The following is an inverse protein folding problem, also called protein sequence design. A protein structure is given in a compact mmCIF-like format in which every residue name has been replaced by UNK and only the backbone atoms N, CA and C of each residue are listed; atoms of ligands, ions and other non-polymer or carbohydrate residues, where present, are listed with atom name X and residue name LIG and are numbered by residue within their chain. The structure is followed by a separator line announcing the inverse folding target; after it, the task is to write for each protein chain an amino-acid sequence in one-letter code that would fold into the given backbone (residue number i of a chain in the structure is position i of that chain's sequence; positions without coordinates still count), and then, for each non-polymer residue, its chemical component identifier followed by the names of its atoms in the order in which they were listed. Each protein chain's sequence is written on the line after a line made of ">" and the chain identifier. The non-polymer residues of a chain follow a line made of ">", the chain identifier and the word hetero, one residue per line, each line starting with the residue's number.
data_IF_018502133960
#
_entry.id   IF_018502133960
#
_cell.length_a   1.000
_cell.length_b   1.000
_cell.length_c   1.000
_cell.angle_alpha   90.00
_cell.angle_beta   90.00
_cell.angle_gamma   90.00
#
_symmetry.space_group_name_H-M   'P 1'
#
loop_
_entity.id
_entity.type
_entity.pdbx_description
1 polymer ?
#
# COMPACT_ATOMS: atom_id res chain seq x y z
N UNK A 1 4.54 -6.15 13.40
CA UNK A 1 3.67 -7.18 11.98
C UNK A 1 5.02 -8.02 11.81
N UNK A 2 5.62 -9.26 12.08
CA UNK A 2 6.12 -10.22 10.79
C UNK A 2 4.99 -10.25 10.15
N UNK A 3 5.30 -9.88 8.75
CA UNK A 3 4.32 -10.78 7.70
C UNK A 3 4.75 -11.83 7.54
N UNK A 4 4.62 -12.84 7.73
CA UNK A 4 4.65 -14.31 7.40
C UNK A 4 3.99 -14.59 5.67
N UNK A 5 5.08 -14.86 4.58
CA UNK A 5 4.39 -15.24 3.33
C UNK A 5 4.44 -16.62 2.72
N UNK A 6 3.35 -16.72 2.60
CA UNK A 6 2.99 -18.22 2.04
C UNK A 6 4.14 -18.57 0.85
N UNK A 7 3.88 -19.89 1.21
CA UNK A 7 5.11 -20.43 0.54
C UNK A 7 5.03 -20.56 -0.94
N UNK A 8 4.04 -20.59 -1.30
CA UNK A 8 3.37 -21.26 -3.04
C UNK A 8 3.13 -19.56 -3.43
N UNK A 9 2.44 -18.79 -2.76
CA UNK A 9 2.39 -17.50 -3.61
C UNK A 9 3.16 -15.99 -2.70
N UNK A 10 3.77 -16.13 -2.28
CA UNK A 10 4.53 -15.19 -1.84
C UNK A 10 3.69 -14.01 -1.28
N UNK A 11 2.48 -14.07 -1.08
CA UNK A 11 1.56 -13.21 -0.74
C UNK A 11 1.26 -13.18 1.49
N UNK A 12 1.16 -12.49 1.54
CA UNK A 12 1.13 -12.00 2.99
C UNK A 12 -0.11 -12.73 3.81
N UNK A 13 0.23 -13.44 4.83
CA UNK A 13 -0.53 -14.05 5.33
C UNK A 13 -1.69 -13.27 5.83
N UNK A 14 -2.83 -13.18 5.81
CA UNK A 14 -3.95 -12.43 6.36
C UNK A 14 -4.50 -13.24 7.84
N UNK A 15 -4.94 -13.84 8.00
CA UNK A 15 -5.53 -14.66 8.80
C UNK A 15 -5.54 -16.24 8.81
N UNK A 16 -6.58 -16.67 7.97
CA UNK A 16 -6.99 -18.07 7.62
C UNK A 16 -6.14 -18.67 6.41
N UNK A 17 -5.28 -19.49 6.51
CA UNK A 17 -4.15 -20.25 6.15
C UNK A 17 -3.95 -21.89 6.60
N UNK A 18 -3.60 -22.54 5.35
CA UNK A 18 -3.41 -23.77 5.98
C UNK A 18 -1.74 -23.78 5.92
N UNK A 19 -1.40 -24.35 7.13
CA UNK A 19 -0.14 -24.80 7.96
C UNK A 19 0.32 -26.16 8.30
N UNK A 20 1.98 -26.58 7.80
CA UNK A 20 2.27 -27.38 8.44
C UNK A 20 2.88 -27.48 9.94
N UNK A 21 2.35 -28.21 11.28
CA UNK A 21 2.96 -28.16 12.48
C UNK A 21 4.72 -28.66 12.32
N UNK A 22 5.15 -29.11 11.26
CA UNK A 22 6.02 -29.93 11.69
C UNK A 22 7.42 -29.12 10.83
N UNK A 23 6.59 -28.92 9.53
CA UNK A 23 7.79 -28.09 8.41
C UNK A 23 7.35 -26.68 8.19
N UNK A 24 6.49 -26.14 9.10
CA UNK A 24 5.93 -24.49 8.97
C UNK A 24 6.38 -23.97 7.56
N UNK A 25 5.20 -25.25 6.31
CA UNK A 25 4.72 -24.58 5.18
C UNK A 25 3.68 -24.15 5.07
N UNK A 26 2.94 -22.90 4.90
CA UNK A 26 1.97 -22.02 4.99
C UNK A 26 1.60 -22.39 3.01
N UNK A 27 0.11 -22.32 3.24
CA UNK A 27 -0.48 -22.27 2.02
C UNK A 27 -1.71 -21.51 2.22
N UNK A 28 -1.99 -20.51 1.00
CA UNK A 28 -3.47 -19.31 1.06
C UNK A 28 -4.09 -19.82 0.87
N UNK A 29 -5.61 -19.45 1.07
CA UNK A 29 -6.79 -20.27 1.14
C UNK A 29 -7.34 -20.17 -0.62
N UNK A 30 -6.56 -19.69 -1.31
CA UNK A 30 -6.85 -19.38 -2.91
C UNK A 30 -5.94 -20.58 -3.57
N UNK A 31 -4.44 -20.68 -2.71
CA UNK A 31 -3.63 -22.18 -3.45
C UNK A 31 -4.45 -23.13 -2.64
N UNK A 32 -4.87 -23.36 -1.88
CA UNK A 32 -5.65 -24.27 -1.70
C UNK A 32 -7.22 -24.74 -2.46
N UNK A 33 -7.53 -23.83 -2.91
CA UNK A 33 -8.72 -24.01 -3.53
C UNK A 33 -8.46 -24.14 -4.79
N UNK A 34 -7.01 -24.09 -5.78
CA UNK A 34 -6.84 -24.33 -6.93
C UNK A 34 -5.69 -25.72 -6.98
N UNK A 35 -4.92 -25.99 -5.72
CA UNK A 35 -4.52 -27.62 -5.21
C UNK A 35 -5.61 -28.10 -5.94
N UNK A 36 -7.34 -28.32 -4.91
CA UNK A 36 -7.84 -28.45 -4.61
C UNK A 36 -8.88 -28.90 -6.29
N UNK A 37 -8.57 -28.23 -7.41
CA UNK A 37 -9.32 -28.01 -8.37
C UNK A 37 -8.35 -28.29 -9.58
N UNK A 38 -7.32 -28.91 -9.01
CA UNK A 38 -5.98 -29.42 -10.11
C UNK A 38 -5.48 -28.33 -11.18
N UNK A 39 -5.30 -26.69 -10.65
CA UNK A 39 -5.42 -25.75 -11.37
C UNK A 39 -3.95 -24.78 -10.67
N UNK A 40 -3.31 -25.83 -9.61
CA UNK A 40 -2.46 -25.04 -9.10
C UNK A 40 -1.09 -24.38 -9.98
N UNK A 41 -1.12 -23.52 -10.23
CA UNK A 41 -0.02 -22.73 -10.93
C UNK A 41 0.91 -22.34 -10.24
N UNK A 42 1.85 -22.33 -9.55
CA UNK A 42 3.13 -22.77 -9.36
C UNK A 42 3.08 -20.83 -8.75
N UNK A 43 2.81 -20.65 -7.67
CA UNK A 43 2.55 -18.78 -7.49
C UNK A 43 1.73 -18.42 -9.02
N UNK A 44 1.21 -17.32 -8.40
CA UNK A 44 0.44 -16.32 -9.55
C UNK A 44 1.82 -16.31 -10.75
N UNK A 45 1.43 -15.94 -11.59
CA UNK A 45 2.40 -15.06 -12.82
C UNK A 45 1.97 -13.89 -12.22
N UNK A 46 3.06 -13.29 -11.89
CA UNK A 46 2.78 -11.72 -11.48
C UNK A 46 1.21 -11.33 -12.01
N UNK A 47 0.76 -10.45 -11.19
CA UNK A 47 -0.92 -9.82 -12.36
C UNK A 47 -0.42 -9.34 -12.85
N UNK A 48 -0.31 -9.53 -14.17
CA UNK A 48 0.35 -8.63 -15.52
C UNK A 48 -0.84 -8.00 -15.94
N UNK A 49 -1.03 -7.05 -14.94
CA UNK A 49 -2.10 -6.06 -15.78
C UNK A 49 -1.42 -5.39 -17.28
N UNK A 50 -1.76 -6.54 -17.92
CA UNK A 50 -2.18 -6.01 -19.27
C UNK A 50 -2.65 -4.66 -19.44
N UNK A 51 -1.97 -3.81 -19.14
CA UNK A 51 -2.47 -2.46 -19.49
C UNK A 51 -2.19 -1.90 -21.06
N UNK A 52 -2.45 -2.02 -21.63
CA UNK A 52 -2.61 -2.12 -23.19
C UNK A 52 -1.54 -0.85 -23.43
N UNK A 53 -0.59 -0.92 -23.58
CA UNK A 53 0.24 0.43 -23.72
C UNK A 53 -0.28 1.39 -25.10
N UNK A 54 -1.56 2.15 -24.82
CA UNK A 54 -2.05 2.73 -25.74
C UNK A 54 -0.87 3.63 -26.75
N UNK A 55 0.26 4.13 -26.37
CA UNK A 55 1.10 4.83 -26.86
C UNK A 55 1.09 6.08 -25.80
N UNK A 56 2.11 7.06 -26.21
CA UNK A 56 2.17 8.48 -25.27
C UNK A 56 1.29 9.43 -25.84
N UNK A 57 0.48 9.24 -26.67
CA UNK A 57 0.00 9.70 -27.19
C UNK A 57 -1.87 9.75 -26.54
N UNK A 58 -2.07 8.52 -25.89
CA UNK A 58 -3.37 8.31 -24.90
C UNK A 58 -2.90 8.76 -23.78
N UNK A 59 -1.72 9.06 -23.49
CA UNK A 59 -1.71 9.48 -21.99
C UNK A 59 -1.67 11.44 -22.81
N UNK A 60 -1.82 12.22 -23.66
CA UNK A 60 -1.96 13.32 -24.27
C UNK A 60 -3.64 13.68 -23.88
N UNK A 61 -4.62 12.35 -24.12
CA UNK A 61 -5.99 12.82 -24.82
C UNK A 61 -6.23 12.93 -26.19
N UNK A 62 -5.30 12.34 -27.08
CA UNK A 62 -5.26 12.40 -28.69
C UNK A 62 -6.14 11.44 -28.78
N UNK A 63 -6.85 11.57 -29.46
CA UNK A 63 -7.84 10.57 -30.14
C UNK A 63 -6.48 9.40 -31.57
N UNK A 64 -6.86 8.57 -31.07
CA UNK A 64 -6.22 6.83 -31.43
C UNK A 64 -7.01 6.20 -32.48
N UNK A 65 -6.81 6.34 -33.55
CA UNK A 65 -7.60 5.41 -34.23
C UNK A 65 -6.35 3.88 -35.07
N UNK A 66 -5.68 3.59 -34.47
CA UNK A 66 -4.53 2.78 -34.61
C UNK A 66 -4.22 1.98 -33.52
N UNK A 67 -4.42 0.84 -33.19
CA UNK A 67 -3.88 -0.21 -32.63
C UNK A 67 -2.30 -0.66 -33.14
N UNK A 68 -1.02 -0.21 -32.40
CA UNK A 68 -0.23 -0.51 -32.98
C UNK A 68 0.07 -1.66 -31.77
N UNK A 69 -0.26 -2.89 -32.19
CA UNK A 69 0.33 -4.37 -32.35
C UNK A 69 2.36 -4.35 -32.00
N UNK A 70 2.54 -3.89 -31.15
CA UNK A 70 3.92 -4.05 -31.05
C UNK A 70 3.99 -4.96 -29.84
N UNK A 71 3.89 -6.19 -30.50
CA UNK A 71 4.94 -7.33 -29.99
C UNK A 71 5.98 -7.74 -29.76
N UNK A 72 6.43 -7.02 -28.90
CA UNK A 72 8.14 -7.20 -28.22
C UNK A 72 7.87 -8.46 -27.02
N UNK A 73 8.81 -9.15 -27.65
CA UNK A 73 9.14 -10.95 -27.34
C UNK A 73 8.97 -10.36 -25.47
N UNK A 74 8.52 -10.61 -24.73
CA UNK A 74 8.94 -10.61 -23.56
C UNK A 74 9.16 -12.06 -23.50
N UNK A 75 10.62 -12.43 -23.26
CA UNK A 75 10.72 -13.82 -22.68
C UNK A 75 10.33 -13.79 -21.83
N UNK A 76 9.56 -15.11 -22.24
CA UNK A 76 8.64 -15.70 -21.17
C UNK A 76 9.08 -16.25 -20.14
N UNK A 77 9.63 -15.63 -19.04
CA UNK A 77 10.27 -16.31 -17.62
C UNK A 77 9.32 -17.23 -17.10
N UNK A 78 9.82 -18.34 -17.68
CA UNK A 78 9.33 -19.54 -17.80
C UNK A 78 8.70 -19.63 -15.76
N UNK A 79 7.22 -20.13 -15.99
CA UNK A 79 6.66 -19.74 -14.53
C UNK A 79 7.46 -20.25 -13.71
N UNK A 80 8.25 -19.95 -12.82
CA UNK A 80 8.97 -21.02 -11.88
C UNK A 80 8.25 -22.01 -11.10
N UNK A 81 8.27 -22.75 -12.09
CA UNK A 81 7.31 -24.16 -11.16
C UNK A 81 8.27 -24.74 -10.47
N UNK A 82 7.56 -24.60 -9.39
CA UNK A 82 7.93 -24.92 -7.86
C UNK A 82 8.27 -26.61 -7.62
N UNK A 83 9.05 -26.94 -7.20
CA UNK A 83 9.59 -28.21 -6.85
C UNK A 83 8.68 -29.22 -6.36
N UNK A 84 7.60 -29.10 -5.67
CA UNK A 84 6.71 -29.72 -5.46
C UNK A 84 5.32 -29.65 -6.42
N UNK A 85 5.30 -28.66 -7.06
CA UNK A 85 4.06 -28.75 -8.25
C UNK A 85 5.06 -29.30 -9.44
N UNK A 86 6.22 -29.90 -9.36
CA UNK A 86 7.05 -31.17 -10.46
C UNK A 86 6.42 -32.04 -9.95
N UNK A 87 6.14 -32.59 -8.56
CA UNK A 87 6.23 -33.63 -8.00
C UNK A 87 4.89 -34.46 -7.70
N UNK A 88 3.88 -33.58 -8.62
CA UNK A 88 2.50 -33.89 -8.67
C UNK A 88 1.68 -33.81 -7.58
N UNK A 89 2.06 -33.08 -6.74
CA UNK A 89 1.07 -32.51 -5.59
C UNK A 89 -0.20 -32.21 -5.90
N UNK A 90 -0.80 -33.28 -4.93
CA UNK A 90 -2.60 -32.93 -5.59
C UNK A 90 -3.44 -32.93 -3.60
N UNK A 91 -4.59 -32.51 -3.94
CA UNK A 91 -5.41 -32.77 -3.08
C UNK A 91 -5.54 -34.07 -2.31
N UNK A 92 -5.85 -34.78 -1.72
CA UNK A 92 -6.48 -35.90 -1.17
C UNK A 92 -7.88 -35.81 -2.14
N UNK A 93 -8.73 -37.42 -2.25
CA UNK A 93 -10.46 -37.15 -2.52
C UNK A 93 -10.74 -36.77 -1.59
N UNK A 94 -10.36 -36.78 -0.38
CA UNK A 94 -11.90 -36.39 0.69
C UNK A 94 -11.43 -34.72 0.81
N UNK A 95 -10.52 -33.99 0.31
CA UNK A 95 -10.38 -32.57 -0.11
C UNK A 95 -8.79 -32.04 1.00
N UNK A 96 -8.24 -33.28 1.85
CA UNK A 96 -6.90 -33.25 2.95
C UNK A 96 -5.67 -32.79 1.71
N UNK A 97 -4.89 -31.38 2.20
CA UNK A 97 -4.20 -31.40 1.44
C UNK A 97 -2.53 -32.16 1.98
N UNK A 98 -2.11 -32.76 1.24
CA UNK A 98 -0.71 -33.42 1.84
C UNK A 98 0.44 -32.53 2.34
N UNK A 99 1.13 -32.62 3.20
CA UNK A 99 2.60 -31.62 3.27
C UNK A 99 3.21 -31.97 1.58
N UNK A 100 4.00 -30.75 1.34
CA UNK A 100 4.60 -30.90 0.51
C UNK A 100 6.13 -31.47 0.49
N UNK A 101 6.16 -30.66 1.52
CA UNK A 101 8.02 -31.58 2.21
C UNK A 101 7.88 -32.96 3.16
N UNK A 102 8.55 -33.99 2.70
CA UNK A 102 8.89 -34.99 3.04
C UNK A 102 8.95 -34.59 4.78
N UNK A 103 7.68 -34.64 5.30
CA UNK A 103 7.36 -34.80 6.86
C UNK A 103 6.17 -35.63 7.59
N UNK A 104 6.55 -36.23 8.56
CA UNK A 104 5.41 -36.71 9.21
C UNK A 104 4.40 -36.91 9.50
N UNK A 105 3.78 -35.65 9.76
CA UNK A 105 2.34 -35.11 9.87
C UNK A 105 1.64 -34.91 9.02
N UNK A 106 1.93 -35.46 7.61
CA UNK A 106 1.06 -36.39 6.57
C UNK A 106 0.50 -34.66 6.08
N UNK A 107 -0.24 -34.45 6.65
CA UNK A 107 -1.04 -32.88 6.20
C UNK A 107 -1.41 -31.23 6.89
N UNK A 108 -1.72 -30.20 6.12
CA UNK A 108 -1.74 -29.10 5.71
C UNK A 108 -2.92 -29.12 6.94
N UNK A 109 -3.10 -28.41 8.19
CA UNK A 109 -4.06 -27.84 8.75
C UNK A 109 -4.58 -26.62 8.78
N UNK A 110 -5.96 -26.33 9.12
CA UNK A 110 -6.49 -24.96 9.06
C UNK A 110 -6.04 -23.89 10.30
N UNK A 111 -5.62 -23.11 10.53
CA UNK A 111 -4.90 -22.05 11.11
C UNK A 111 -5.44 -20.53 11.07
N UNK A 112 -5.51 -20.01 12.56
CA UNK A 112 -5.98 -18.90 11.98
C UNK A 112 -5.10 -17.30 12.92
N UNK A 113 -4.54 -16.36 12.22
CA UNK A 113 -3.43 -15.09 13.27
C UNK A 113 -4.18 -14.95 14.23
N UNK A 114 -5.57 -14.44 13.87
CA UNK A 114 -5.82 -13.98 14.38
C UNK A 114 -6.68 -14.87 15.93
N UNK A 115 -7.02 -15.63 15.84
CA UNK A 115 -7.43 -16.69 17.09
C UNK A 115 -8.66 -16.93 16.90
N UNK A 116 -9.39 -17.79 17.51
CA UNK A 116 -11.10 -18.12 17.63
C UNK A 116 -12.13 -17.37 18.16
N UNK A 117 -11.59 -16.27 18.79
CA UNK A 117 -12.42 -15.24 19.47
C UNK A 117 -12.11 -14.22 19.38
N UNK A 118 -11.12 -13.71 17.97
CA UNK A 118 -10.83 -11.90 17.80
C UNK A 118 -11.71 -11.68 17.93
N UNK A 119 -12.51 -11.81 16.80
CA UNK A 119 -14.03 -11.37 16.50
C UNK A 119 -14.82 -10.61 17.86
N UNK A 120 -15.10 -11.44 18.90
CA UNK A 120 -16.20 -11.69 19.97
C UNK A 120 -15.02 -10.29 20.94
N UNK A 121 -13.73 -10.57 20.77
CA UNK A 121 -13.10 -9.43 21.81
C UNK A 121 -12.80 -8.55 21.35
N UNK A 122 -12.65 -8.36 19.45
CA UNK A 122 -12.74 -7.01 19.12
C UNK A 122 -14.29 -6.69 19.40
N UNK A 123 -15.42 -6.82 19.17
CA UNK A 123 -16.59 -6.61 19.51
C UNK A 123 -16.76 -6.23 21.10
N UNK A 124 -16.47 -7.14 22.12
CA UNK A 124 -16.46 -6.56 23.40
C UNK A 124 -16.06 -5.82 24.13
N UNK A 125 -14.29 -5.38 23.45
CA UNK A 125 -13.52 -3.78 23.49
C UNK A 125 -14.71 -2.69 23.14
N UNK A 126 -15.26 -3.08 21.40
CA UNK A 126 -15.47 -1.52 21.01
C UNK A 126 -16.71 -1.23 21.90
N UNK A 127 -17.79 -2.39 21.97
CA UNK A 127 -18.71 -1.81 23.04
C UNK A 127 -18.62 -1.56 24.27
N UNK A 128 -17.28 -1.71 24.87
CA UNK A 128 -16.91 -1.21 26.08
C UNK A 128 -16.46 0.42 26.14
N UNK A 129 -15.57 0.38 24.40
CA UNK A 129 -15.26 1.97 24.23
C UNK A 129 -16.87 2.35 23.80
N UNK A 130 -17.45 1.77 23.44
CA UNK A 130 -18.94 2.79 22.47
C UNK A 130 -19.80 2.80 24.61
N UNK A 131 -19.65 2.10 25.03
CA UNK A 131 -20.37 2.77 26.61
C UNK A 131 -19.77 3.62 27.57
N UNK A 132 -18.15 3.97 26.99
CA UNK A 132 -17.68 4.68 28.16
C UNK A 132 -17.46 6.09 27.40
N UNK A 133 -17.56 6.25 25.98
CA UNK A 133 -17.74 7.44 25.14
C UNK A 133 -19.31 7.48 24.71
N UNK A 134 -19.84 7.24 25.00
CA UNK A 134 -21.44 8.19 25.37
C UNK A 134 -21.53 9.57 26.04
N UNK A 135 -20.57 10.16 24.80
CA UNK A 135 -20.23 11.91 24.70
C UNK A 135 -21.74 12.21 24.80
N UNK A 136 -22.18 13.21 25.55
CA UNK A 136 -22.71 14.40 25.72
C UNK A 136 -22.85 15.03 24.27
N UNK A 137 -23.44 14.89 23.31
CA UNK A 137 -23.45 15.55 21.99
C UNK A 137 -24.35 16.67 22.70
N UNK A 138 -23.42 17.92 22.65
CA UNK A 138 -23.45 19.15 22.15
C UNK A 138 -23.29 18.87 20.55
N UNK A 139 -24.37 19.20 19.97
CA UNK A 139 -24.50 19.71 18.35
C UNK A 139 -23.73 20.64 18.62
N UNK A 140 -22.61 20.72 18.27
CA UNK A 140 -21.32 21.75 18.82
C UNK A 140 -20.88 21.77 17.08
N UNK A 141 -21.63 22.43 16.20
CA UNK A 141 -21.32 23.07 15.05
C UNK A 141 -20.53 23.56 14.56
N UNK A 142 -19.71 22.96 14.52
CA UNK A 142 -18.12 23.36 13.96
C UNK A 142 -18.73 25.02 13.05
N UNK A 143 -18.04 25.86 13.68
CA UNK A 143 -18.16 27.65 12.58
C UNK A 143 -17.36 27.25 11.05
N UNK A 144 -16.62 26.28 10.87
CA UNK A 144 -16.25 25.68 9.39
C UNK A 144 -17.55 25.26 8.41
N UNK A 145 -18.57 24.89 9.85
CA UNK A 145 -19.70 24.61 8.61
C UNK A 145 -20.92 26.06 7.75
N UNK A 146 -20.10 26.80 7.97
CA UNK A 146 -21.11 28.32 7.95
C UNK A 146 -20.70 28.97 6.07
N UNK A 147 -20.64 28.98 5.32
CA UNK A 147 -20.26 29.65 3.69
C UNK A 147 -19.82 30.63 3.91
N UNK A 148 -20.17 31.45 4.62
CA UNK A 148 -19.60 33.07 4.80
C UNK A 148 -18.72 33.50 5.22
N UNK A 149 -17.81 32.28 5.78
CA UNK A 149 -16.57 33.12 6.33
C UNK A 149 -15.47 31.94 6.42
N UNK A 150 -15.26 31.39 5.27
CA UNK A 150 -14.30 29.94 4.69
C UNK A 150 -12.52 31.29 5.15
N UNK A 151 -12.88 32.19 4.70
CA UNK A 151 -11.78 33.16 4.66
C UNK A 151 -10.68 33.37 6.08
N UNK A 152 -11.50 32.76 7.36
CA UNK A 152 -10.79 33.09 8.62
C UNK A 152 -10.98 31.54 9.41
N UNK A 153 -11.17 30.90 9.09
CA UNK A 153 -11.06 29.33 10.27
C UNK A 153 -10.27 28.23 9.31
N UNK A 154 -9.58 28.88 8.70
CA UNK A 154 -8.22 27.91 8.15
C UNK A 154 -8.62 27.10 6.69
N UNK A 155 -9.96 27.55 5.90
CA UNK A 155 -10.09 26.68 5.14
C UNK A 155 -9.60 26.82 3.99
N UNK A 156 -9.07 25.72 3.28
CA UNK A 156 -8.58 25.83 1.15
C UNK A 156 -9.46 24.93 0.83
N UNK A 157 -9.28 26.31 -0.34
CA UNK A 157 -9.98 25.43 -1.72
C UNK A 157 -9.45 24.25 -2.01
N UNK A 158 -10.56 23.44 -2.41
CA UNK A 158 -9.83 22.02 -2.66
C UNK A 158 -10.62 21.62 -4.02
N UNK A 159 -11.59 22.03 -4.61
CA UNK A 159 -12.05 21.99 -5.36
C UNK A 159 -12.86 23.01 -6.27
N UNK A 160 -13.31 23.45 -7.06
CA UNK A 160 -14.58 24.40 -8.02
C UNK A 160 -15.62 24.09 -8.87
N UNK A 161 -16.51 22.96 -8.40
CA UNK A 161 -18.10 22.33 -8.18
C UNK A 161 -19.40 23.01 -8.03
N UNK A 162 -19.72 23.88 -9.25
CA UNK A 162 -20.75 24.78 -8.92
C UNK A 162 -21.98 24.87 -8.38
N UNK A 163 -22.15 23.12 -7.67
CA UNK A 163 -23.70 22.64 -6.55
C UNK A 163 -22.90 22.22 -5.62
N UNK A 164 -21.74 21.89 -5.20
CA UNK A 164 -21.15 21.28 -3.75
C UNK A 164 -20.80 22.43 -3.12
N UNK A 165 -21.30 21.73 -1.92
CA UNK A 165 -20.60 22.66 -0.42
C UNK A 165 -19.25 21.85 0.33
N UNK A 166 -18.88 20.46 -0.70
CA UNK A 166 -17.75 20.03 -0.01
C UNK A 166 -16.21 21.01 -0.95
N UNK A 167 -16.10 22.32 -1.26
CA UNK A 167 -15.08 22.55 -2.05
C UNK A 167 -14.34 22.93 -1.78
N UNK A 168 -14.43 23.00 -0.07
CA UNK A 168 -13.04 23.69 1.24
C UNK A 168 -13.25 22.76 1.86
N UNK A 169 -11.33 22.11 2.50
CA UNK A 169 -11.34 21.25 3.47
C UNK A 169 -10.69 22.30 4.21
N UNK A 170 -10.86 21.95 5.66
CA UNK A 170 -10.39 22.35 6.92
C UNK A 170 -8.63 22.23 6.66
N UNK A 171 -8.34 23.29 7.00
CA UNK A 171 -6.50 23.36 6.60
C UNK A 171 -6.33 24.66 7.83
N UNK A 172 -5.87 23.82 9.19
CA UNK A 172 -5.04 24.51 9.86
C UNK A 172 -3.49 24.91 9.29
N UNK A 173 -2.82 25.46 10.28
CA UNK A 173 -1.68 26.05 10.20
C UNK A 173 -0.85 24.96 10.97
N UNK A 174 0.80 24.53 10.77
CA UNK A 174 1.21 23.60 12.34
C UNK A 174 1.84 24.59 13.29
N UNK A 175 2.34 25.37 12.63
CA UNK A 175 2.95 26.54 13.83
C UNK A 175 1.92 27.38 14.65
N UNK A 176 0.98 27.62 14.16
CA UNK A 176 -0.17 28.29 14.77
C UNK A 176 -1.17 27.42 15.92
N UNK A 177 -0.94 26.25 15.83
CA UNK A 177 -1.82 25.35 16.45
C UNK A 177 -2.62 25.91 17.70
N UNK A 178 -4.29 25.68 17.76
CA UNK A 178 -4.78 26.05 19.30
C UNK A 178 -5.53 25.62 19.75
N UNK A 179 -5.94 25.05 20.82
CA UNK A 179 -6.97 24.07 21.66
C UNK A 179 -8.35 24.10 20.92
N UNK A 180 -8.46 25.22 19.76
CA UNK A 180 -9.79 25.18 19.08
C UNK A 180 -9.50 24.38 17.85
N UNK A 181 -8.50 24.28 17.32
CA UNK A 181 -8.35 23.77 16.38
C UNK A 181 -7.78 22.01 16.36
N UNK A 182 -7.97 21.72 17.56
CA UNK A 182 -8.25 20.24 18.58
C UNK A 182 -9.61 19.54 18.10
N UNK A 183 -10.41 20.93 18.59
CA UNK A 183 -11.90 20.62 18.22
C UNK A 183 -12.64 20.66 17.04
N UNK A 184 -11.57 21.62 16.11
CA UNK A 184 -12.33 21.39 14.56
C UNK A 184 -11.86 19.81 13.91
N UNK A 185 -10.40 19.53 14.10
CA UNK A 185 -10.08 18.45 13.82
C UNK A 185 -10.79 17.31 14.54
N UNK A 186 -11.25 16.46 15.21
CA UNK A 186 -12.46 15.82 15.94
C UNK A 186 -13.42 16.03 15.46
N UNK A 187 -14.14 16.91 15.07
CA UNK A 187 -15.48 17.35 14.21
C UNK A 187 -15.50 16.83 12.85
N UNK A 188 -14.45 17.26 11.94
CA UNK A 188 -14.22 17.03 10.57
C UNK A 188 -14.14 15.41 10.59
N UNK A 189 -12.97 14.66 11.67
CA UNK A 189 -12.53 13.32 11.89
C UNK A 189 -13.69 12.53 12.03
N UNK A 190 -14.63 12.89 12.82
CA UNK A 190 -15.93 12.21 13.30
C UNK A 190 -17.06 12.14 12.20
N UNK A 191 -16.69 12.84 11.14
CA UNK A 191 -17.55 12.55 9.89
C UNK A 191 -17.14 12.05 8.45
N UNK A 192 -15.72 11.82 9.05
CA UNK A 192 -14.58 10.67 7.84
C UNK A 192 -14.63 12.25 6.65
N UNK A 193 -14.45 13.32 6.90
CA UNK A 193 -14.13 14.84 6.41
C UNK A 193 -12.30 14.61 6.01
N UNK A 194 -11.74 15.04 5.35
CA UNK A 194 -10.20 15.18 5.77
C UNK A 194 -9.84 16.26 5.63
N UNK A 195 -8.28 16.62 6.26
CA UNK A 195 -8.20 17.87 7.32
C UNK A 195 -6.43 17.70 6.43
N UNK A 196 -6.27 18.97 6.34
CA UNK A 196 -5.18 19.55 5.32
C UNK A 196 -3.92 20.01 6.82
N UNK A 197 -3.25 19.40 7.43
CA UNK A 197 -2.35 20.26 8.45
C UNK A 197 -0.91 21.06 6.90
N UNK A 198 -1.18 22.15 6.96
CA UNK A 198 -0.11 23.17 6.16
C UNK A 198 1.07 23.68 7.14
N UNK A 199 2.02 23.72 6.55
CA UNK A 199 3.25 24.35 7.61
C UNK A 199 4.31 23.47 8.27
N UNK A 200 3.91 22.25 7.95
CA UNK A 200 4.61 21.07 8.82
C UNK A 200 6.07 21.24 8.85
N UNK A 201 6.54 21.10 7.81
CA UNK A 201 8.54 22.10 7.59
C UNK A 201 8.98 22.75 8.24
N UNK A 202 8.15 23.75 8.36
CA UNK A 202 8.48 25.47 9.71
C UNK A 202 8.85 25.34 10.81
N UNK A 203 7.98 23.84 11.26
CA UNK A 203 7.98 23.28 12.76
C UNK A 203 9.05 22.24 12.92
N UNK A 204 9.42 21.68 11.84
CA UNK A 204 10.90 20.81 12.02
C UNK A 204 12.11 21.78 11.80
N UNK A 205 12.56 21.55 13.05
CA UNK A 205 13.85 22.70 13.42
C UNK A 205 14.94 20.96 13.09
N UNK A 206 15.96 21.38 12.20
CA UNK A 206 16.94 20.55 11.91
C UNK A 206 16.86 19.24 10.91
N UNK A 207 16.02 19.49 10.44
CA UNK A 207 15.68 18.26 9.23
C UNK A 207 15.62 19.07 7.98
N UNK A 208 16.17 18.33 7.14
CA UNK A 208 16.47 18.66 5.62
C UNK A 208 15.25 17.93 4.92
N UNK A 209 14.68 17.58 4.39
CA UNK A 209 14.03 16.89 2.91
C UNK A 209 14.79 17.60 1.77
N UNK A 210 15.82 17.73 1.31
CA UNK A 210 16.49 18.39 0.18
C UNK A 210 16.65 17.04 -0.31
N UNK A 211 16.67 16.65 -1.51
CA UNK A 211 17.24 15.34 -2.33
C UNK A 211 18.32 14.63 -1.76
N UNK A 212 19.49 15.79 -1.86
CA UNK A 212 20.76 15.86 -1.74
C UNK A 212 21.33 15.26 -0.30
N UNK A 213 20.11 15.59 0.80
CA UNK A 213 20.51 15.91 2.53
C UNK A 213 19.65 14.15 2.46
N UNK A 214 18.92 14.21 1.63
CA UNK A 214 18.11 12.25 2.13
C UNK A 214 19.22 11.59 1.46
N UNK A 215 19.98 11.61 0.40
CA UNK A 215 20.83 10.71 -0.42
C UNK A 215 21.81 10.40 0.22
N UNK A 216 22.53 10.97 1.04
CA UNK A 216 23.31 11.19 2.34
C UNK A 216 23.13 10.53 3.34
N UNK A 217 22.02 10.56 3.74
CA UNK A 217 21.68 9.93 4.80
C UNK A 217 21.21 8.57 4.48
N UNK A 218 20.76 8.25 3.63
CA UNK A 218 20.27 6.56 3.08
C UNK A 218 21.71 6.23 2.73
N UNK A 219 22.85 6.44 2.25
CA UNK A 219 24.35 6.08 2.10
C UNK A 219 24.78 5.68 3.55
N UNK A 220 24.91 6.73 4.10
CA UNK A 220 25.41 6.16 6.05
C UNK A 220 24.59 5.45 6.49
N UNK A 221 23.22 4.87 6.24
CA UNK A 221 22.53 3.67 7.17
C UNK A 221 22.88 2.52 6.87
N UNK A 222 23.55 1.96 5.63
CA UNK A 222 23.85 1.26 4.45
C UNK A 222 25.47 0.78 4.73
N UNK A 223 25.98 1.63 5.34
CA UNK A 223 27.70 0.98 5.11
C UNK A 223 27.87 0.89 6.87
N UNK A 224 27.89 -0.41 7.02
CA UNK A 224 28.31 -0.98 8.56
C UNK A 224 29.85 -1.58 7.87
N UNK A 225 29.57 -2.16 6.58
CA UNK A 225 31.07 -2.27 6.44
C UNK A 225 30.99 -2.82 4.50
N UNK A 226 31.51 -1.85 3.86
CA UNK A 226 31.80 -1.48 2.48
C UNK A 226 30.93 -0.77 1.36
N UNK A 227 31.97 0.11 0.78
CA UNK A 227 30.77 0.88 -0.06
C UNK A 227 30.41 -0.25 -1.53
N UNK A 228 28.92 -0.43 -1.19
CA UNK A 228 27.87 -1.26 -2.09
C UNK A 228 26.94 -0.08 -2.86
N UNK A 229 27.30 -0.23 -3.83
CA UNK A 229 25.80 0.66 -4.83
C UNK A 229 25.12 -0.22 -4.28
N UNK A 230 24.23 1.30 -4.40
CA UNK A 230 22.31 0.67 -3.53
C UNK A 230 21.90 0.51 -4.62
N UNK A 231 21.42 -0.97 -4.91
CA UNK A 231 20.37 -1.71 -6.23
C UNK A 231 19.26 -1.09 -5.50
N UNK A 232 18.56 -0.37 -5.89
CA UNK A 232 17.00 0.26 -5.81
C UNK A 232 16.02 0.07 -6.60
N UNK A 233 15.32 -0.55 -6.51
CA UNK A 233 13.85 -1.07 -7.40
C UNK A 233 13.26 0.12 -7.38
N UNK A 234 12.88 1.08 -8.15
CA UNK A 234 11.96 1.99 -8.66
C UNK A 234 11.01 1.54 -9.38
N UNK A 235 10.00 2.31 -9.51
CA UNK A 235 8.42 1.73 -10.58
C UNK A 235 8.69 3.15 -11.58
N UNK A 236 8.74 3.03 -12.30
CA UNK A 236 8.04 3.95 -13.38
C UNK A 236 6.73 4.60 -13.43
N UNK A 237 6.29 6.03 -13.30
CA UNK A 237 4.99 6.01 -12.64
C UNK A 237 3.84 5.98 -14.31
N UNK A 238 4.75 6.01 -15.53
CA UNK A 238 4.23 6.19 -16.74
C UNK A 238 3.61 4.93 -17.08
N UNK A 239 4.17 3.71 -16.97
CA UNK A 239 3.95 2.07 -17.07
C UNK A 239 3.75 1.36 -15.85
N UNK A 240 4.09 1.75 -14.74
CA UNK A 240 4.19 0.88 -13.63
C UNK A 240 5.04 -0.29 -13.90
N UNK A 241 6.35 0.01 -14.77
CA UNK A 241 7.39 -1.23 -14.47
C UNK A 241 7.89 -1.20 -13.14
N UNK A 242 8.54 -2.16 -13.17
CA UNK A 242 9.83 -1.95 -11.92
C UNK A 242 11.20 -1.85 -13.01
N UNK A 243 12.05 -0.80 -12.21
CA UNK A 243 13.39 -0.48 -12.79
C UNK A 243 14.38 -0.66 -11.87
N UNK A 244 15.07 -1.42 -11.96
CA UNK A 244 16.87 -0.77 -11.28
C UNK A 244 17.29 -0.11 -10.82
N UNK A 245 17.78 0.53 -10.02
CA UNK A 245 18.29 2.28 -10.22
C UNK A 245 20.01 2.20 -10.09
N UNK A 246 20.61 0.86 -10.27
CA UNK A 246 21.80 0.31 -9.73
C UNK A 246 22.74 0.88 -9.56
N UNK A 247 22.91 1.77 -10.61
CA UNK A 247 24.07 2.71 -11.17
C UNK A 247 23.99 4.24 -10.60
N UNK A 248 22.77 4.57 -10.00
CA UNK A 248 22.33 6.38 -10.32
C UNK A 248 20.96 6.95 -9.09
N UNK A 249 21.30 6.18 -8.12
CA UNK A 249 20.50 6.60 -6.64
C UNK A 249 21.11 8.35 -6.76
N UNK A 250 22.43 8.77 -6.74
CA UNK A 250 22.83 10.15 -6.65
C UNK A 250 22.49 10.66 -8.21
N UNK A 251 22.17 10.43 -9.42
CA UNK A 251 21.08 10.72 -10.36
C UNK A 251 19.86 10.94 -10.44
N UNK A 252 19.34 9.78 -9.88
CA UNK A 252 17.70 10.14 -9.29
C UNK A 252 17.67 11.30 -8.19
N UNK A 253 17.94 11.22 -7.21
CA UNK A 253 18.30 12.53 -6.55
C UNK A 253 18.68 14.38 -6.93
N UNK A 254 19.52 14.09 -8.07
CA UNK A 254 20.00 15.35 -8.68
C UNK A 254 18.87 15.47 -9.80
N UNK A 255 18.12 14.59 -10.35
CA UNK A 255 17.07 15.23 -11.43
C UNK A 255 15.68 15.70 -10.66
N UNK A 256 15.62 15.27 -9.58
CA UNK A 256 14.92 15.51 -9.02
C UNK A 256 14.56 17.23 -8.32
N UNK A 257 15.74 17.60 -8.65
CA UNK A 257 16.50 19.15 -8.22
C UNK A 257 16.24 20.05 -9.93
N UNK A 258 16.46 18.86 -11.15
CA UNK A 258 16.81 19.86 -11.87
C UNK A 258 15.14 19.86 -12.68
N UNK A 259 14.25 19.23 -12.21
CA UNK A 259 13.16 19.52 -12.72
C UNK A 259 11.68 20.34 -12.43
N UNK A 260 12.46 20.54 -10.98
CA UNK A 260 11.56 21.69 -9.81
C UNK A 260 12.18 22.76 -10.32
N UNK A 261 13.03 23.04 -10.56
CA UNK A 261 13.28 24.91 -11.47
C UNK A 261 12.86 25.01 -12.72
N UNK A 262 12.01 23.93 -13.61
CA UNK A 262 11.48 24.34 -14.61
C UNK A 262 9.85 24.54 -14.52
N UNK A 263 9.70 24.22 -13.12
CA UNK A 263 7.89 24.24 -12.92
C UNK A 263 7.45 25.60 -12.18
N UNK A 264 8.72 26.49 -11.75
CA UNK A 264 8.57 27.78 -11.11
C UNK A 264 9.29 29.05 -12.13
N UNK A 265 9.13 28.99 -13.46
CA UNK A 265 8.53 30.48 -14.26
C UNK A 265 7.29 30.22 -15.01
#
# INVERSE_FOLDING_TARGET
>A
MYFESHDNCKTSIFDYHRSCTECSFDLCLICCRELRSGQLLGGADPITLEFPFRGRDYLHGENLDKTVNQTESNDATEPLIREWSRAGWHAESNGSIPCPKECNHGFLELRSVLGQHFITDLLRKASGLAETFKHETPDKVCLCSWPDRSANYGMRKAASRADSSDNYLYCPKAVQLQDEDLGHFRWHWEKGEPVIVSHVIDGTSGLSWEPLVMWRAFRQMTNTKREQHLDVKAIDCLDFCEVCLSLFTECFFSKIVIHSHEVYV
#
